data_IF_591983485101
#
_entry.id   IF_591983485101
#
_cell.length_a   1.000
_cell.length_b   1.000
_cell.length_c   1.000
_cell.angle_alpha   90.00
_cell.angle_beta   90.00
_cell.angle_gamma   90.00
#
_symmetry.space_group_name_H-M   'P 1'
#
loop_
_entity.id
_entity.type
_entity.pdbx_description
1 polymer ?
#
# COMPACT_ATOMS: atom_id res chain seq x y z
N UNK A 1 -12.13 16.27 3.85
CA UNK A 1 -12.50 15.60 5.10
C UNK A 1 -11.60 14.43 4.69
N UNK A 2 -11.29 13.73 5.47
CA UNK A 2 -10.25 12.66 5.74
C UNK A 2 -10.80 11.50 5.57
N UNK A 3 -9.99 10.54 5.09
CA UNK A 3 -10.63 9.15 4.77
C UNK A 3 -9.88 8.43 5.04
N UNK A 4 -10.36 7.43 6.22
CA UNK A 4 -9.34 6.66 6.89
C UNK A 4 -9.56 5.15 6.03
N UNK A 5 -8.98 4.44 6.12
CA UNK A 5 -8.88 2.99 5.14
C UNK A 5 -7.95 2.52 6.20
N UNK A 6 -8.77 1.03 6.70
CA UNK A 6 -8.14 0.19 7.55
C UNK A 6 -7.11 -0.92 6.70
N UNK A 7 -6.19 -1.19 6.72
CA UNK A 7 -4.74 -2.14 6.07
C UNK A 7 -4.10 -3.18 7.31
N UNK A 8 -3.64 -3.97 6.44
CA UNK A 8 -2.91 -4.62 7.57
C UNK A 8 -1.70 -4.52 7.94
N UNK A 9 -0.94 -4.67 9.21
CA UNK A 9 0.08 -3.63 9.60
C UNK A 9 1.20 -5.21 9.02
N UNK A 10 2.63 -4.63 8.33
CA UNK A 10 3.29 -5.83 7.98
C UNK A 10 4.77 -5.43 8.77
N UNK A 11 4.76 -4.51 9.60
CA UNK A 11 5.75 -4.01 10.71
C UNK A 11 6.34 -4.79 11.54
N UNK A 12 7.12 -5.52 11.89
CA UNK A 12 7.20 -6.65 13.22
C UNK A 12 7.33 -5.09 14.45
N UNK A 13 6.60 -5.53 15.55
CA UNK A 13 6.10 -7.16 16.19
C UNK A 13 4.69 -7.17 15.48
N UNK A 14 4.13 -5.84 14.46
CA UNK A 14 2.83 -5.83 14.94
C UNK A 14 2.02 -6.40 13.41
N UNK A 15 2.72 -7.50 12.96
CA UNK A 15 2.04 -8.08 12.26
C UNK A 15 0.88 -8.69 11.71
N UNK A 16 0.48 -7.99 10.70
CA UNK A 16 -1.48 -8.33 10.51
C UNK A 16 -2.41 -8.26 11.39
N UNK A 17 -1.94 -7.34 12.39
CA UNK A 17 -2.91 -6.09 12.94
C UNK A 17 -3.47 -4.66 12.50
N UNK A 18 -4.40 -4.24 12.43
CA UNK A 18 -5.14 -3.09 11.69
C UNK A 18 -4.59 -2.26 11.82
N UNK A 19 -4.43 -1.28 10.98
CA UNK A 19 -3.49 0.02 11.17
C UNK A 19 -4.59 0.92 10.24
N UNK A 20 -5.56 1.63 10.54
CA UNK A 20 -5.97 3.17 9.79
C UNK A 20 -4.82 4.17 9.19
N UNK A 21 -5.02 4.06 8.09
CA UNK A 21 -4.25 5.24 7.29
C UNK A 21 -5.08 5.91 6.15
N UNK A 22 -4.81 7.60 7.15
CA UNK A 22 -5.44 8.50 6.34
C UNK A 22 -4.74 8.59 4.41
N UNK A 23 -5.68 8.03 4.08
CA UNK A 23 -5.39 8.12 2.57
C UNK A 23 -5.57 9.12 1.63
N UNK A 24 -6.12 10.50 2.47
CA UNK A 24 -5.61 11.90 1.62
C UNK A 24 -4.35 12.14 1.78
N UNK A 25 -3.18 11.58 2.54
CA UNK A 25 -1.91 11.99 2.75
C UNK A 25 -1.18 11.23 1.90
N UNK A 26 -1.80 10.03 1.29
CA UNK A 26 -0.75 8.79 0.86
C UNK A 26 -0.65 10.10 -0.57
N UNK A 27 0.97 9.88 -0.82
CA UNK A 27 1.88 10.10 -1.85
C UNK A 27 1.86 9.13 -3.03
N UNK A 28 2.56 7.55 -2.62
CA UNK A 28 2.77 6.63 -3.72
C UNK A 28 2.44 5.58 -3.00
N UNK A 29 1.84 4.70 -3.87
CA UNK A 29 2.27 3.45 -3.08
C UNK A 29 2.90 2.71 -4.00
N UNK A 30 3.61 1.61 -3.64
CA UNK A 30 4.14 0.70 -4.87
C UNK A 30 4.59 -0.65 -3.78
N UNK A 31 4.90 -1.97 -4.61
CA UNK A 31 5.56 -2.96 -4.10
C UNK A 31 6.83 -3.13 -3.75
N UNK A 32 7.37 -3.26 -2.63
CA UNK A 32 8.63 -3.24 -2.13
C UNK A 32 9.15 -4.50 -1.87
N UNK A 33 10.13 -4.73 -3.33
CA UNK A 33 10.54 -6.20 -3.74
C UNK A 33 11.50 -6.91 -2.63
N UNK A 34 12.33 -5.42 -1.55
CA UNK A 34 13.37 -5.76 -1.09
C UNK A 34 12.84 -6.02 0.59
N UNK A 35 11.83 -5.75 0.48
CA UNK A 35 11.21 -6.14 1.64
C UNK A 35 9.92 -7.40 1.51
N UNK A 36 9.92 -8.34 0.67
CA UNK A 36 9.38 -9.43 0.59
C UNK A 36 7.94 -9.09 -0.11
N UNK A 37 7.99 -8.24 -0.80
CA UNK A 37 6.53 -8.16 -1.80
C UNK A 37 5.92 -7.38 -0.92
N UNK A 38 5.84 -6.89 0.27
CA UNK A 38 5.26 -6.12 0.87
C UNK A 38 4.68 -4.52 0.24
N UNK A 39 3.67 -4.28 0.24
CA UNK A 39 3.26 -3.48 0.05
C UNK A 39 3.75 -1.92 0.61
N UNK A 40 3.85 -0.86 0.01
CA UNK A 40 4.56 0.54 0.87
C UNK A 40 3.40 1.45 0.51
N UNK A 41 2.77 2.29 1.41
CA UNK A 41 2.37 3.51 1.22
C UNK A 41 3.28 4.45 1.78
N UNK A 42 3.10 5.74 1.08
CA UNK A 42 4.28 6.99 1.41
C UNK A 42 3.61 8.01 1.52
N UNK A 43 3.18 8.67 2.81
CA UNK A 43 3.11 9.73 2.92
C UNK A 43 4.05 10.86 3.53
N UNK A 44 3.62 12.26 3.70
CA UNK A 44 4.80 13.63 3.43
C UNK A 44 5.73 13.13 4.65
N UNK A 45 5.30 12.76 5.60
CA UNK A 45 6.37 12.48 6.56
C UNK A 45 6.59 10.81 7.25
N UNK A 46 5.94 9.81 6.48
CA UNK A 46 5.63 8.64 7.16
C UNK A 46 5.30 7.43 6.17
N UNK A 47 5.87 6.39 6.28
CA UNK A 47 5.81 5.00 5.77
C UNK A 47 5.19 4.20 6.11
N UNK A 48 4.49 3.31 5.53
CA UNK A 48 4.02 2.11 6.09
C UNK A 48 3.89 0.86 5.23
N UNK A 49 4.15 -0.37 6.00
CA UNK A 49 4.56 -0.99 4.92
C UNK A 49 2.93 -1.97 5.54
N UNK A 50 2.24 -2.57 4.57
CA UNK A 50 1.35 -3.44 4.74
C UNK A 50 1.05 -4.58 3.64
N UNK A 51 0.16 -5.99 4.09
CA UNK A 51 0.40 -6.95 3.85
C UNK A 51 -0.73 -7.27 2.61
N UNK A 52 -1.61 -6.62 2.42
CA UNK A 52 -2.62 -6.34 1.64
C UNK A 52 -1.41 -6.27 0.45
N UNK A 53 -2.37 -7.19 -0.47
CA UNK A 53 -1.85 -7.00 -1.85
C UNK A 53 -1.82 -5.60 -2.64
N UNK A 54 -1.17 -5.47 -3.95
CA UNK A 54 -1.20 -4.22 -4.11
C UNK A 54 -2.31 -3.82 -5.12
N UNK A 55 -2.83 -5.42 -5.05
CA UNK A 55 -4.53 -5.15 -6.21
C UNK A 55 -5.45 -4.59 -4.95
N UNK A 56 -5.37 -5.11 -3.70
CA UNK A 56 -5.79 -4.88 -2.68
C UNK A 56 -5.71 -3.71 -2.27
N UNK A 57 -4.28 -2.92 -1.73
CA UNK A 57 -4.54 -1.86 -1.90
C UNK A 57 -5.33 -0.64 -2.52
N UNK A 58 -4.89 -1.38 -3.90
CA UNK A 58 -5.37 -0.15 -5.18
C UNK A 58 -6.93 0.05 -4.83
N UNK A 59 -7.62 -1.50 -4.69
CA UNK A 59 -9.31 -1.58 -4.85
C UNK A 59 -9.55 -0.30 -3.70
N UNK A 60 -8.96 -0.58 -2.12
CA UNK A 60 -8.98 0.44 -1.11
C UNK A 60 -9.22 1.87 -1.17
N UNK A 61 -8.29 1.63 -2.10
CA UNK A 61 -7.74 3.45 -2.64
C UNK A 61 -8.67 4.64 -3.61
N UNK A 62 -9.65 2.83 -4.29
CA UNK A 62 -10.68 3.44 -5.23
C UNK A 62 -9.93 3.49 -6.77
N UNK A 63 -8.20 3.30 -6.41
CA UNK A 63 -8.19 3.30 -8.06
C UNK A 63 -8.14 1.86 -8.46
N UNK A 64 -7.96 1.92 -9.86
CA UNK A 64 -7.84 0.29 -10.76
C UNK A 64 -6.30 0.35 -11.03
N UNK A 65 -6.02 -0.90 -10.42
CA UNK A 65 -4.89 -1.33 -11.18
C UNK A 65 -4.50 -2.24 -12.17
N UNK A 66 -3.60 -2.09 -12.81
CA UNK A 66 -3.70 -2.87 -14.11
C UNK A 66 -2.23 -3.38 -14.33
N UNK A 67 -2.23 -4.46 -14.00
CA UNK A 67 -0.80 -5.73 -13.99
C UNK A 67 -0.60 -5.43 -15.80
N UNK A 68 -0.15 -5.16 -16.27
CA UNK A 68 0.52 -5.03 -17.55
C UNK A 68 1.64 -6.18 -17.74
N UNK A 69 1.79 -7.21 -18.18
CA UNK A 69 2.99 -7.66 -18.04
C UNK A 69 3.44 -7.87 -19.10
N UNK A 70 3.40 -7.47 -20.43
CA UNK A 70 3.76 -7.27 -21.33
C UNK A 70 4.12 -6.05 -21.56
N UNK A 71 4.25 -5.28 -20.97
CA UNK A 71 4.38 -3.98 -21.00
C UNK A 71 5.58 -3.33 -21.38
N UNK A 72 6.55 -4.08 -20.34
CA UNK A 72 7.57 -3.30 -19.93
C UNK A 72 8.54 -3.26 -20.86
N UNK A 73 8.83 -2.63 -21.59
CA UNK A 73 9.54 -2.64 -22.69
C UNK A 73 10.56 -1.67 -22.60
N UNK A 74 11.13 -1.46 -21.78
CA UNK A 74 12.50 -0.27 -21.78
C UNK A 74 13.52 -0.98 -21.94
#
# INVERSE_FOLDING_TARGET
>A
MAKFITFKNANPPYEGTPILINTDHVISVYEDLTAGKKVALWAKDNFWHVEDSIEEVYDKLGLEYKRDKKEIQW
#
